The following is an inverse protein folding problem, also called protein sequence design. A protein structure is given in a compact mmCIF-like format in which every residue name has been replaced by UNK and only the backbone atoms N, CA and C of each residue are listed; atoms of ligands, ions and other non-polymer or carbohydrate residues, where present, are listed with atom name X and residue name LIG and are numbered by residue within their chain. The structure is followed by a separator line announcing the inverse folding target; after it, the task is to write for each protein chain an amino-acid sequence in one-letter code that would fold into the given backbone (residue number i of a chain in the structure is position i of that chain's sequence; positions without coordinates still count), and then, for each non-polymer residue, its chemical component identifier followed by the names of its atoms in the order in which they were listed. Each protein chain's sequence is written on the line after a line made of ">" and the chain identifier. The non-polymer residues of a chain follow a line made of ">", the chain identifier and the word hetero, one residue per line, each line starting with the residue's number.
data_IF_213286389453
#
_entry.id   IF_213286389453
#
_cell.length_a   1.000
_cell.length_b   1.000
_cell.length_c   1.000
_cell.angle_alpha   90.00
_cell.angle_beta   90.00
_cell.angle_gamma   90.00
#
_symmetry.space_group_name_H-M   'P 1'
#
loop_
_entity.id
_entity.type
_entity.pdbx_description
1 polymer ?
#
# COMPACT_ATOMS: atom_id res chain seq x y z
N UNK A 1 24.43 -17.95 23.19
CA UNK A 1 24.06 -16.22 23.84
C UNK A 1 23.88 -16.05 21.94
N UNK A 2 22.86 -16.87 21.16
CA UNK A 2 22.42 -16.19 19.88
C UNK A 2 21.12 -16.46 19.71
N UNK A 3 20.20 -16.72 21.00
CA UNK A 3 18.77 -16.27 20.36
C UNK A 3 18.31 -15.06 20.73
N UNK A 4 18.80 -14.64 22.00
CA UNK A 4 18.28 -12.94 22.21
C UNK A 4 18.63 -11.65 21.05
N UNK A 5 20.05 -11.98 20.41
CA UNK A 5 19.96 -11.12 19.08
C UNK A 5 19.06 -11.61 18.10
N UNK A 6 18.99 -12.78 17.81
CA UNK A 6 17.97 -12.47 16.48
C UNK A 6 16.59 -12.40 16.88
N UNK A 7 16.41 -11.79 17.86
CA UNK A 7 14.40 -11.51 18.59
C UNK A 7 14.64 -9.94 18.75
N UNK A 8 15.57 -9.34 19.24
CA UNK A 8 16.09 -8.56 18.68
C UNK A 8 15.69 -7.28 17.65
N UNK A 9 16.30 -8.04 16.70
CA UNK A 9 16.53 -8.06 15.48
C UNK A 9 14.85 -8.07 14.57
N UNK A 10 13.97 -8.50 15.27
CA UNK A 10 12.55 -8.40 14.85
C UNK A 10 11.72 -7.62 15.09
N UNK A 11 12.18 -7.31 16.34
CA UNK A 11 11.73 -6.15 17.09
C UNK A 11 11.72 -4.59 15.89
N UNK A 12 13.03 -4.46 16.10
CA UNK A 12 13.24 -3.53 14.98
C UNK A 12 12.70 -3.15 14.00
N UNK A 13 12.82 -4.24 12.86
CA UNK A 13 12.24 -3.90 11.61
C UNK A 13 10.67 -4.32 12.06
N UNK A 14 10.10 -4.31 12.78
CA UNK A 14 8.52 -4.49 13.11
C UNK A 14 8.59 -3.08 13.43
N UNK A 15 9.30 -1.82 14.56
CA UNK A 15 8.53 -0.82 14.75
C UNK A 15 9.02 0.05 13.32
N UNK A 16 9.87 -0.07 12.51
CA UNK A 16 10.50 0.23 10.95
C UNK A 16 8.92 0.28 10.48
N UNK A 17 8.48 -0.86 10.08
CA UNK A 17 7.18 -1.90 9.46
C UNK A 17 6.16 -0.77 9.98
N UNK A 18 6.06 -0.38 11.57
CA UNK A 18 5.01 0.33 12.07
C UNK A 18 5.29 2.04 11.57
N UNK A 19 6.17 2.36 11.40
CA UNK A 19 6.39 3.32 11.09
C UNK A 19 6.05 3.75 9.63
N UNK A 20 6.31 2.96 9.01
CA UNK A 20 5.92 2.48 7.16
C UNK A 20 4.81 3.32 7.09
N UNK A 21 3.82 2.37 7.87
CA UNK A 21 2.20 1.67 8.14
C UNK A 21 1.67 3.00 8.25
N UNK A 22 2.03 3.64 9.51
CA UNK A 22 1.30 5.14 9.70
C UNK A 22 1.91 5.93 8.66
N UNK A 23 2.68 6.72 7.90
CA UNK A 23 3.01 6.59 6.75
C UNK A 23 1.94 6.66 5.58
N UNK A 24 1.87 4.98 5.25
CA UNK A 24 1.21 5.15 4.05
C UNK A 24 -0.55 5.60 4.76
N UNK A 25 -0.79 5.22 6.50
CA UNK A 25 -2.26 5.87 6.51
C UNK A 25 -2.52 7.14 6.51
N UNK A 26 -1.30 8.22 6.93
CA UNK A 26 -1.24 9.64 6.72
C UNK A 26 -1.54 9.87 5.38
N UNK A 27 -0.69 9.39 4.24
CA UNK A 27 -0.89 9.34 2.87
C UNK A 27 -2.11 8.86 2.45
N UNK A 28 -2.61 8.12 2.66
CA UNK A 28 -4.11 7.96 2.40
C UNK A 28 -5.22 9.22 2.48
N UNK A 29 -4.67 9.93 3.80
CA UNK A 29 -5.91 10.62 4.14
C UNK A 29 -5.61 12.08 3.88
N UNK A 30 -4.40 12.32 3.53
CA UNK A 30 -3.67 13.87 3.21
C UNK A 30 -4.52 14.58 2.58
N UNK A 31 -4.48 13.98 1.33
CA UNK A 31 -5.89 14.76 0.64
C UNK A 31 -6.77 15.37 0.44
N UNK A 32 -7.65 16.14 0.20
CA UNK A 32 -8.71 16.68 0.52
C UNK A 32 -9.78 15.47 -0.09
N UNK A 33 -9.31 15.31 -1.65
CA UNK A 33 -10.17 14.32 -2.80
C UNK A 33 -10.61 13.01 -1.67
N UNK A 34 -9.68 12.20 -1.09
CA UNK A 34 -9.90 11.23 -0.19
C UNK A 34 -11.10 11.63 1.07
N UNK A 35 -11.35 12.65 1.61
CA UNK A 35 -12.36 12.90 2.62
C UNK A 35 -13.65 12.92 2.30
N UNK A 36 -14.49 12.36 3.16
CA UNK A 36 -16.10 12.52 3.01
C UNK A 36 -16.81 13.20 3.14
N UNK A 37 -17.68 13.79 2.05
CA UNK A 37 -18.52 12.84 1.05
C UNK A 37 -17.24 12.25 0.15
N UNK A 38 -17.11 11.49 -0.66
CA UNK A 38 -16.01 11.08 -1.60
C UNK A 38 -16.93 11.87 -2.64
N UNK A 39 -16.04 12.63 -3.66
CA UNK A 39 -16.57 13.35 -4.87
C UNK A 39 -16.70 11.62 -5.52
N UNK A 40 -18.47 11.83 -6.31
CA UNK A 40 -18.61 11.22 -7.45
C UNK A 40 -18.70 11.68 -8.89
N UNK A 41 -18.66 13.34 -8.98
CA UNK A 41 -18.82 13.91 -10.48
C UNK A 41 -17.46 14.61 -10.97
N UNK A 42 -17.14 13.69 -12.03
CA UNK A 42 -15.78 14.18 -12.73
C UNK A 42 -15.74 15.67 -12.75
N UNK A 43 -16.03 17.24 -12.08
CA UNK A 43 -15.82 18.39 -12.10
C UNK A 43 -15.40 18.59 -10.70
N UNK A 44 -16.33 17.50 -9.69
CA UNK A 44 -16.25 18.29 -7.79
C UNK A 44 -14.06 17.04 -7.41
N UNK A 45 -14.25 16.33 -8.36
CA UNK A 45 -13.04 15.54 -8.18
C UNK A 45 -12.04 16.92 -8.83
N UNK A 46 -11.99 17.00 -9.82
CA UNK A 46 -11.24 18.18 -10.35
C UNK A 46 -10.36 19.27 -9.34
N UNK A 47 -12.13 20.14 -8.53
CA UNK A 47 -12.05 20.95 -8.09
C UNK A 47 -11.45 20.83 -6.37
N UNK A 48 -11.27 19.31 -6.24
CA UNK A 48 -11.21 19.05 -4.79
C UNK A 48 -9.48 18.67 -5.08
N UNK A 49 -8.74 18.71 -6.29
CA UNK A 49 -7.36 18.06 -6.35
C UNK A 49 -7.15 19.54 -6.92
N UNK A 50 -7.74 20.54 -7.22
CA UNK A 50 -6.80 21.46 -7.24
C UNK A 50 -7.02 22.80 -6.13
N UNK A 51 -8.21 22.35 -5.18
CA UNK A 51 -8.20 23.16 -4.11
C UNK A 51 -7.24 22.97 -3.24
N UNK A 52 -6.63 21.44 -3.09
CA UNK A 52 -5.92 20.92 -2.40
C UNK A 52 -4.42 20.28 -3.22
N UNK A 53 -4.00 21.03 -3.86
CA UNK A 53 -2.48 20.95 -4.93
C UNK A 53 -1.32 19.97 -3.58
N UNK A 54 -1.43 20.80 -2.81
CA UNK A 54 -0.23 20.22 -2.01
C UNK A 54 -0.46 18.67 -1.20
N UNK A 55 -1.68 18.46 -0.57
CA UNK A 55 -2.03 17.17 -0.26
C UNK A 55 -2.33 16.59 -1.28
N UNK A 56 -2.99 16.51 -2.44
CA UNK A 56 -2.89 16.11 -3.49
C UNK A 56 -1.14 15.46 -4.00
N UNK A 57 -0.23 16.46 -4.17
CA UNK A 57 1.12 16.32 -4.47
C UNK A 57 2.07 15.59 -3.32
N UNK A 58 1.83 15.72 -2.08
CA UNK A 58 2.10 14.97 -1.31
C UNK A 58 1.69 13.47 -0.69
N UNK A 59 0.76 13.22 -1.47
CA UNK A 59 -0.16 11.72 -1.46
C UNK A 59 0.40 11.31 -2.48
N UNK A 60 0.59 11.70 -3.33
CA UNK A 60 1.57 11.10 -4.80
C UNK A 60 3.20 10.72 -4.37
N UNK A 61 3.67 11.32 -3.80
CA UNK A 61 5.15 10.91 -3.49
C UNK A 61 5.15 10.17 -2.01
N UNK A 62 4.02 10.23 -1.04
CA UNK A 62 3.88 9.50 -0.13
C UNK A 62 4.14 7.71 -0.14
N UNK A 63 3.49 7.64 -0.86
CA UNK A 63 3.20 6.25 -1.53
C UNK A 63 4.43 5.43 -1.69
N UNK A 64 4.97 5.63 -3.03
CA UNK A 64 5.82 5.39 -3.70
C UNK A 64 7.45 5.22 -2.72
N UNK A 65 7.13 5.91 -2.15
CA UNK A 65 8.20 5.90 -0.61
C UNK A 65 7.72 5.43 0.25
N UNK A 66 7.40 5.06 0.77
CA UNK A 66 6.34 4.04 1.82
C UNK A 66 6.87 2.76 1.01
N UNK A 67 6.05 2.06 -0.02
CA UNK A 67 6.25 1.08 -0.92
C UNK A 67 7.67 0.36 -1.23
N UNK A 68 8.19 1.42 -1.89
CA UNK A 68 9.76 1.27 -1.46
C UNK A 68 10.25 0.98 -0.24
N UNK A 69 9.80 1.23 0.78
CA UNK A 69 10.75 1.05 2.36
C UNK A 69 10.31 -0.54 2.77
N UNK A 70 8.83 -0.45 2.57
CA UNK A 70 8.35 -1.72 2.63
C UNK A 70 8.92 -3.18 2.66
N UNK A 71 8.87 -2.56 0.59
CA UNK A 71 10.12 -4.11 0.32
C UNK A 71 11.45 -4.10 0.62
N UNK A 72 12.29 -3.17 0.96
CA UNK A 72 12.97 -3.34 1.53
C UNK A 72 13.24 -3.92 3.17
N UNK A 73 12.51 -3.47 3.59
CA UNK A 73 11.78 -4.05 5.29
C UNK A 73 12.06 -5.47 4.95
N UNK A 74 10.71 -6.01 3.53
CA UNK A 74 10.62 -6.92 3.56
C UNK A 74 11.83 -8.59 3.50
N UNK A 75 12.70 -7.49 2.35
CA UNK A 75 13.71 -7.85 2.35
C UNK A 75 14.49 -8.18 3.39
N UNK A 76 15.13 -7.07 4.15
CA UNK A 76 15.60 -7.59 5.29
C UNK A 76 15.13 -8.52 6.35
N UNK A 77 13.39 -8.65 6.41
CA UNK A 77 12.92 -9.89 7.05
C UNK A 77 13.20 -11.06 6.46
N UNK A 78 13.20 -10.91 5.40
CA UNK A 78 13.65 -12.35 4.26
C UNK A 78 15.10 -12.97 4.60
N UNK A 79 16.08 -12.24 5.07
CA UNK A 79 17.58 -12.85 5.79
C UNK A 79 17.60 -13.14 6.14
N UNK A 80 16.56 -12.94 7.68
CA UNK A 80 16.02 -13.81 8.96
C UNK A 80 15.34 -14.79 9.11
N UNK A 81 14.29 -15.32 8.19
CA UNK A 81 13.75 -16.25 7.58
C UNK A 81 14.79 -17.78 7.10
N UNK A 82 15.63 -18.23 7.37
CA UNK A 82 16.42 -19.03 6.40
C UNK A 82 15.69 -20.45 6.08
N UNK A 83 14.55 -20.49 6.66
CA UNK A 83 13.72 -22.01 6.51
C UNK A 83 12.35 -21.21 5.76
N UNK A 84 12.49 -20.12 5.51
CA UNK A 84 11.55 -19.83 4.39
C UNK A 84 11.62 -18.71 3.93
N UNK A 85 12.74 -18.44 3.44
CA UNK A 85 13.62 -16.98 2.90
C UNK A 85 13.01 -17.14 1.47
N UNK A 86 12.70 -18.41 0.86
CA UNK A 86 12.22 -17.99 -0.97
C UNK A 86 10.90 -17.34 -0.72
N UNK A 87 9.89 -17.55 0.28
CA UNK A 87 8.54 -17.01 0.28
C UNK A 87 9.01 -15.63 0.76
N UNK A 88 9.57 -15.34 1.89
CA UNK A 88 9.77 -13.40 2.01
C UNK A 88 10.11 -13.00 0.87
N UNK A 89 11.09 -13.88 0.50
CA UNK A 89 12.14 -12.86 -0.86
C UNK A 89 10.76 -12.53 -2.02
N UNK A 90 9.95 -13.75 -2.00
CA UNK A 90 9.39 -13.05 -3.32
C UNK A 90 8.07 -12.29 -2.65
N UNK A 91 7.48 -12.38 -1.37
CA UNK A 91 7.09 -11.09 -1.10
C UNK A 91 7.11 -10.23 -1.38
N UNK A 92 9.11 -9.74 -0.79
CA UNK A 92 9.32 -8.39 -1.45
C UNK A 92 9.59 -7.88 -2.62
N UNK A 93 9.56 -8.72 -3.59
CA UNK A 93 10.01 -8.91 -5.04
C UNK A 93 8.46 -8.13 -5.34
N UNK A 94 7.33 -8.77 -4.81
CA UNK A 94 5.80 -8.34 -5.00
C UNK A 94 5.74 -6.81 -4.61
N UNK A 95 6.20 -6.25 -3.46
CA UNK A 95 5.97 -5.11 -2.63
C UNK A 95 6.91 -4.33 -3.82
N UNK A 96 7.78 -4.89 -4.29
CA UNK A 96 8.73 -3.93 -5.35
C UNK A 96 7.98 -3.81 -6.90
N UNK A 97 7.58 -4.37 -7.37
CA UNK A 97 6.65 -4.51 -8.57
C UNK A 97 4.90 -3.73 -8.63
N UNK A 98 4.76 -3.90 -6.56
CA UNK A 98 3.73 -2.77 -6.55
C UNK A 98 4.61 -1.55 -6.64
N UNK A 99 4.85 -1.15 -5.98
CA UNK A 99 5.57 0.07 -6.11
C UNK A 99 5.89 0.63 -7.42
N UNK A 100 6.66 -0.19 -8.72
CA UNK A 100 6.62 0.23 -9.95
C UNK A 100 4.86 0.70 -10.46
N UNK A 101 3.68 -0.17 -10.16
CA UNK A 101 2.78 0.01 -10.46
C UNK A 101 2.66 1.15 -9.81
N UNK A 102 2.39 1.61 -8.63
CA UNK A 102 2.17 2.64 -7.91
C UNK A 102 2.89 3.74 -8.61
N UNK A 103 4.22 3.90 -9.23
CA UNK A 103 4.83 5.06 -9.43
C UNK A 103 4.17 5.46 -10.70
N UNK A 104 3.95 4.38 -11.49
CA UNK A 104 3.00 5.20 -12.72
C UNK A 104 1.88 6.08 -12.15
N UNK A 105 0.81 5.05 -11.32
CA UNK A 105 -0.61 6.22 -10.60
C UNK A 105 0.42 7.68 -10.21
N UNK A 106 1.17 7.33 -9.54
CA UNK A 106 2.02 9.23 -8.66
C UNK A 106 2.60 9.41 -10.11
N UNK A 107 2.68 9.61 -11.06
CA UNK A 107 2.95 10.43 -11.91
C UNK A 107 1.83 11.43 -12.65
N UNK A 108 1.00 10.20 -12.71
CA UNK A 108 -0.07 10.91 -13.40
C UNK A 108 -0.65 11.58 -12.74
N UNK A 109 -1.26 11.23 -11.39
CA UNK A 109 -1.15 12.44 -10.30
C UNK A 109 -0.66 13.59 -9.73
N UNK A 110 0.61 13.67 -10.65
CA UNK A 110 1.86 15.20 -10.10
C UNK A 110 1.44 15.42 -11.61
N UNK A 111 0.84 15.00 -12.57
CA UNK A 111 0.75 15.62 -13.70
C UNK A 111 -0.80 16.35 -13.40
N UNK A 112 -1.70 15.06 -13.11
CA UNK A 112 -3.14 16.19 -12.83
C UNK A 112 -3.56 16.76 -11.85
N UNK A 113 -2.19 16.77 -10.93
CA UNK A 113 -2.08 18.09 -9.96
C UNK A 113 -1.90 19.23 -10.70
N UNK A 114 -0.98 18.82 -11.39
CA UNK A 114 -0.57 20.09 -12.13
C UNK A 114 -1.54 20.84 -13.39
N UNK A 115 -2.28 20.31 -13.40
CA UNK A 115 -2.95 20.67 -15.03
C UNK A 115 -4.49 21.00 -14.80
N UNK A 116 -5.10 20.43 -12.98
CA UNK A 116 -6.00 20.56 -12.81
C UNK A 116 -6.95 21.97 -12.52
N UNK A 117 -6.40 23.32 -12.54
CA UNK A 117 -7.06 24.40 -12.98
C UNK A 117 -7.19 24.65 -14.56
N UNK A 118 -6.21 24.10 -15.01
CA UNK A 118 -6.68 24.20 -17.25
C UNK A 118 -7.74 23.27 -17.31
N UNK A 119 -7.81 22.14 -16.80
CA UNK A 119 -9.00 20.87 -16.94
C UNK A 119 -10.35 21.76 -16.01
N UNK A 120 -10.40 22.21 -15.37
CA UNK A 120 -11.74 22.81 -14.83
C UNK A 120 -12.29 24.05 -15.77
N UNK A 121 -10.95 24.99 -16.34
CA UNK A 121 -11.30 25.70 -17.04
C UNK A 121 -12.38 24.94 -18.14
N UNK A 122 -11.79 24.49 -18.81
CA UNK A 122 -11.93 23.51 -20.03
C UNK A 122 -12.52 22.41 -19.97
N UNK A 123 -13.93 22.74 -18.74
CA UNK A 123 -14.50 21.17 -18.54
C UNK A 123 -15.56 21.11 -19.57
N UNK A 124 -15.82 20.39 -20.49
CA UNK A 124 -16.88 19.72 -21.22
C UNK A 124 -17.69 18.62 -20.44
N UNK A 125 -18.74 18.83 -19.45
CA UNK A 125 -19.65 17.20 -19.63
C UNK A 125 -19.67 16.58 -20.82
N UNK A 126 -20.16 16.89 -21.61
CA UNK A 126 -20.41 15.88 -22.99
C UNK A 126 -18.61 14.95 -23.45
N UNK A 127 -17.37 15.50 -23.03
CA UNK A 127 -16.78 15.12 -23.09
C UNK A 127 -15.26 15.22 -21.67
N UNK A 128 -15.84 14.62 -20.70
CA UNK A 128 -15.10 14.82 -19.48
C UNK A 128 -13.73 14.40 -20.07
N UNK A 129 -12.29 14.58 -19.07
CA UNK A 129 -11.23 14.79 -19.39
C UNK A 129 -10.92 13.42 -19.33
N UNK A 130 -10.33 12.69 -20.48
CA UNK A 130 -9.30 11.16 -20.50
C UNK A 130 -8.39 11.05 -19.52
N UNK A 131 -7.88 11.73 -18.48
CA UNK A 131 -7.34 12.04 -17.37
C UNK A 131 -8.05 11.05 -15.80
N UNK A 132 -9.30 11.17 -16.39
CA UNK A 132 -10.38 10.67 -15.05
C UNK A 132 -10.72 9.03 -14.93
N UNK A 133 -10.60 8.63 -16.41
CA UNK A 133 -10.95 7.15 -16.56
C UNK A 133 -9.97 5.85 -16.81
N UNK A 134 -8.63 6.36 -16.27
CA UNK A 134 -7.52 5.19 -16.56
C UNK A 134 -6.74 4.65 -15.33
N UNK A 135 -7.27 4.81 -14.58
CA UNK A 135 -6.40 4.51 -13.11
C UNK A 135 -6.84 2.56 -12.58
N UNK A 136 -8.04 2.39 -13.09
CA UNK A 136 -8.28 0.91 -12.84
C UNK A 136 -7.96 -0.36 -12.80
N UNK A 137 -7.06 -0.49 -14.36
CA UNK A 137 -5.93 -1.37 -13.99
C UNK A 137 -4.64 -1.54 -13.53
N UNK A 138 -4.23 -0.63 -13.45
CA UNK A 138 -2.80 -0.17 -13.17
C UNK A 138 -2.87 -0.72 -11.06
N UNK A 139 -4.21 0.24 -11.20
CA UNK A 139 -4.22 0.20 -9.49
C UNK A 139 -4.94 -1.42 -8.47
N UNK A 140 -5.40 -1.74 -9.31
CA UNK A 140 -5.74 -3.17 -9.50
C UNK A 140 -4.20 -4.22 -9.27
N UNK A 141 -3.04 -4.23 -10.55
CA UNK A 141 -2.15 -4.74 -10.55
C UNK A 141 -1.49 -4.68 -8.77
N UNK A 142 -1.09 -3.40 -8.72
CA UNK A 142 -0.84 -3.17 -7.28
C UNK A 142 -1.43 -3.55 -6.37
N UNK A 143 -2.81 -3.81 -5.98
CA UNK A 143 -3.34 -3.91 -4.99
C UNK A 143 -2.93 -5.64 -4.94
N UNK A 144 -3.16 -6.45 -5.90
CA UNK A 144 -3.19 -7.97 -6.05
C UNK A 144 -1.47 -7.93 -5.28
N UNK A 145 -0.25 -7.71 -6.27
CA UNK A 145 0.69 -7.62 -5.77
C UNK A 145 1.14 -7.35 -4.22
N UNK A 146 0.45 -6.29 -3.74
CA UNK A 146 0.40 -5.96 -2.18
C UNK A 146 -0.05 -6.95 -1.03
N UNK A 147 -1.29 -7.44 -1.89
CA UNK A 147 -2.16 -8.63 -1.06
C UNK A 147 -0.95 -9.82 -1.08
N UNK A 148 -1.50 -10.42 -2.46
CA UNK A 148 -0.13 -11.44 -2.42
C UNK A 148 1.15 -11.50 -1.56
N UNK A 149 1.70 -10.18 -1.76
CA UNK A 149 2.87 -9.83 -0.69
C UNK A 149 2.85 -10.50 0.56
N UNK A 150 1.55 -9.59 1.12
CA UNK A 150 1.21 -9.50 2.45
C UNK A 150 1.06 -11.62 2.86
N UNK A 151 0.24 -12.14 2.03
CA UNK A 151 0.26 -13.39 1.91
C UNK A 151 1.10 -14.05 2.17
N UNK A 152 2.24 -14.26 1.61
CA UNK A 152 3.72 -14.87 1.14
C UNK A 152 4.20 -14.71 2.58
N UNK A 153 4.42 -13.24 3.10
CA UNK A 153 4.81 -13.13 4.03
C UNK A 153 4.48 -13.47 5.40
N UNK A 154 3.13 -13.27 5.45
CA UNK A 154 2.76 -13.68 6.91
C UNK A 154 2.60 -15.38 6.82
N UNK A 155 2.55 -15.90 5.49
CA UNK A 155 2.71 -17.67 5.46
C UNK A 155 4.38 -17.50 5.39
N UNK A 156 5.33 -17.70 5.78
CA UNK A 156 6.80 -17.37 5.57
C UNK A 156 7.09 -17.35 7.08
N UNK A 157 6.56 -16.20 7.76
CA UNK A 157 6.69 -16.23 9.80
C UNK A 157 6.07 -17.04 9.90
N UNK A 158 4.81 -17.66 9.42
CA UNK A 158 4.18 -18.64 10.32
C UNK A 158 4.97 -19.85 10.15
N UNK A 159 5.41 -20.21 9.11
CA UNK A 159 6.15 -21.71 8.76
C UNK A 159 7.62 -21.74 9.23
N UNK A 160 8.30 -20.04 9.62
CA UNK A 160 9.23 -20.25 10.42
C UNK A 160 8.90 -19.61 11.84
N UNK A 161 7.56 -19.75 12.16
CA UNK A 161 7.23 -20.56 13.42
C UNK A 161 8.07 -18.72 14.21
N UNK A 162 7.70 -18.06 13.83
CA UNK A 162 8.05 -16.83 14.25
C UNK A 162 7.01 -15.75 14.92
N UNK A 163 6.19 -16.22 14.08
CA UNK A 163 4.43 -15.74 14.39
C UNK A 163 3.45 -16.93 14.14
N UNK A 164 3.13 -17.76 14.48
CA UNK A 164 2.58 -19.02 13.55
C UNK A 164 1.81 -18.87 13.68
N UNK A 165 0.54 -18.31 14.46
CA UNK A 165 -0.82 -18.12 14.46
C UNK A 165 -0.93 -17.07 13.78
N UNK A 166 -0.22 -15.60 13.96
CA UNK A 166 -0.29 -14.12 12.95
C UNK A 166 0.02 -13.80 11.97
N UNK A 167 0.58 -15.03 11.33
CA UNK A 167 1.49 -15.40 10.26
C UNK A 167 -0.06 -15.60 9.98
N UNK A 168 -0.85 -16.89 10.05
CA UNK A 168 -1.60 -17.55 8.86
C UNK A 168 -2.76 -16.31 9.63
N UNK A 169 -3.41 -15.93 10.50
CA UNK A 169 -4.37 -14.69 10.30
C UNK A 169 -3.64 -13.53 8.87
N UNK A 170 -2.75 -13.47 9.20
CA UNK A 170 -2.09 -12.21 7.77
C UNK A 170 -2.52 -12.66 6.64
N UNK A 171 -2.32 -14.08 6.62
CA UNK A 171 -2.43 -14.85 4.95
C UNK A 171 -3.81 -14.69 4.88
N UNK A 172 -4.47 -14.95 5.39
CA UNK A 172 -6.06 -15.76 5.42
C UNK A 172 -6.66 -14.26 5.43
N UNK A 173 -6.44 -12.84 6.20
CA UNK A 173 -6.90 -11.96 5.90
C UNK A 173 -6.69 -11.16 4.35
N UNK A 174 -5.14 -11.17 4.28
CA UNK A 174 -4.67 -10.71 2.78
C UNK A 174 -5.53 -11.66 1.36
N UNK A 175 -5.82 -12.69 1.67
CA UNK A 175 -6.53 -13.63 0.94
C UNK A 175 -7.34 -13.55 0.21
N UNK A 176 -8.00 -13.32 1.68
CA UNK A 176 -10.05 -12.81 1.56
C UNK A 176 -10.15 -11.54 1.43
N UNK A 177 -9.02 -10.58 1.73
CA UNK A 177 -9.44 -9.25 0.78
C UNK A 177 -9.09 -9.06 -0.81
N UNK A 178 -8.48 -10.13 -1.20
CA UNK A 178 -8.01 -9.83 -2.76
C UNK A 178 -9.42 -10.65 -3.52
N UNK A 179 -9.84 -11.90 -2.98
CA UNK A 179 -11.17 -12.22 -3.18
C UNK A 179 -12.26 -11.21 -3.28
N UNK A 180 -13.12 -10.88 -1.84
CA UNK A 180 -13.49 -9.58 -1.92
C UNK A 180 -13.44 -8.47 -2.73
N UNK A 181 -12.13 -7.73 -2.42
CA UNK A 181 -12.08 -6.73 -3.40
C UNK A 181 -12.31 -6.76 -5.02
N UNK A 182 -12.29 -8.40 -5.10
CA UNK A 182 -12.39 -8.40 -6.75
C UNK A 182 -13.98 -8.43 -7.16
N UNK A 183 -14.57 -9.05 -6.16
CA UNK A 183 -16.52 -8.87 -6.54
C UNK A 183 -16.57 -8.01 -5.46
N UNK A 184 -16.60 -7.23 -5.07
CA UNK A 184 -17.56 -6.11 -4.24
C UNK A 184 -17.17 -5.04 -4.21
N UNK A 185 -15.81 -4.14 -4.22
CA UNK A 185 -15.49 -2.97 -4.27
C UNK A 185 -14.94 -2.12 -5.05
N UNK A 186 -14.74 -2.55 -6.27
CA UNK A 186 -14.23 -1.56 -7.53
C UNK A 186 -13.30 -0.93 -7.39
N UNK A 187 -12.88 0.48 -7.31
CA UNK A 187 -11.94 1.57 -7.18
C UNK A 187 -11.21 1.71 -5.87
N UNK A 188 -12.17 0.81 -4.86
CA UNK A 188 -11.45 1.15 -3.12
C UNK A 188 -10.10 1.19 -3.31
N UNK A 189 -9.14 2.01 -2.18
CA UNK A 189 -7.61 2.50 -2.01
C UNK A 189 -8.09 1.08 -1.30
N UNK A 190 -6.55 0.29 -0.94
CA UNK A 190 -6.18 -0.83 -0.52
C UNK A 190 -6.22 -0.30 0.62
N UNK A 191 -7.31 -0.07 2.05
CA UNK A 191 -7.34 0.16 3.13
C UNK A 191 -6.76 -0.98 4.21
N UNK A 192 -7.33 -2.09 3.29
CA UNK A 192 -7.38 -3.31 4.09
C UNK A 192 -6.07 -3.76 4.55
N UNK A 193 -4.77 -3.14 3.06
CA UNK A 193 -3.46 -3.82 3.12
C UNK A 193 -2.87 -3.16 4.15
N UNK A 194 -2.98 -1.74 4.41
CA UNK A 194 -2.43 -0.85 5.31
C UNK A 194 -2.68 -2.10 7.14
N UNK A 195 -4.51 -2.15 7.05
CA UNK A 195 -5.02 -2.67 8.34
C UNK A 195 -4.05 -3.93 8.48
N UNK A 196 -3.89 -4.81 7.62
CA UNK A 196 -3.20 -6.23 7.20
C UNK A 196 -1.56 -5.99 7.94
N UNK A 197 -1.05 -4.37 7.14
CA UNK A 197 0.59 -4.80 7.10
C UNK A 197 0.50 -3.77 9.14
N UNK A 198 0.07 -3.08 9.30
CA UNK A 198 -0.21 -3.11 11.17
C UNK A 198 -0.60 -3.83 12.08
N UNK A 199 -1.12 -4.70 11.66
CA UNK A 199 -1.55 -5.86 12.68
C UNK A 199 -0.14 -7.15 12.29
N UNK A 200 0.80 -6.96 11.41
CA UNK A 200 1.89 -7.80 10.91
C UNK A 200 2.72 -7.14 11.91
N UNK A 201 3.25 -5.35 11.57
CA UNK A 201 4.00 -4.28 12.47
C UNK A 201 4.15 -4.65 14.37
N UNK A 202 2.85 -5.14 14.28
CA UNK A 202 2.61 -4.90 15.61
C UNK A 202 2.94 -6.09 16.37
N UNK A 203 2.85 -7.30 15.55
CA UNK A 203 2.78 -9.17 15.66
C UNK A 203 4.58 -9.00 15.87
N UNK A 204 5.17 -7.77 14.53
CA UNK A 204 6.82 -8.25 14.92
C UNK A 204 7.61 -7.34 15.87
N UNK A 205 6.87 -6.51 16.43
CA UNK A 205 7.06 -5.51 17.79
C UNK A 205 7.25 -6.65 18.88
N UNK A 206 6.70 -7.64 18.84
CA UNK A 206 6.02 -8.51 20.00
C UNK A 206 7.07 -9.71 20.18
N UNK A 207 7.63 -9.79 19.16
CA UNK A 207 8.54 -11.01 18.96
C UNK A 207 9.85 -10.81 19.99
N UNK A 208 9.78 -11.62 21.35
CA UNK A 208 11.03 -11.55 22.30
C UNK A 208 10.35 -12.16 23.58
#
# INVERSE_FOLDING_TARGET
>A
MNNLNHLSNFRTLGTALLVATIVFMVGAFVADYFRLPIPTEPLEKLQRIANDRPGWTAQAIIFPVVYLATAVLFALIATKLPSARGLASAAALLVAVGFLCWLVISIDRLQLGAKAAELIRTYDPAAPPAVMVNFSWVFWANTLCILAALALMGTALALADVLPTLGWVVMGTAVASAVIGAFIWGDWPPFMSYVIMLILAIGLMRVG
#
